data_IF_407783578939
#
_entry.id   IF_407783578939
#
_cell.length_a   1.000
_cell.length_b   1.000
_cell.length_c   1.000
_cell.angle_alpha   90.00
_cell.angle_beta   90.00
_cell.angle_gamma   90.00
#
_symmetry.space_group_name_H-M   'P 1'
#
loop_
_entity.id
_entity.type
_entity.pdbx_description
1 polymer ?
#
# COMPACT_ATOMS: atom_id res chain seq x y z
N UNK A 1 -15.85 8.39 0.63
CA UNK A 1 -16.13 7.18 -0.06
C UNK A 1 -14.70 6.16 0.32
N UNK A 2 -14.77 4.69 1.07
CA UNK A 2 -14.27 4.19 1.63
C UNK A 2 -14.13 2.47 1.80
N UNK A 3 -13.17 1.99 2.20
CA UNK A 3 -13.41 0.56 2.01
C UNK A 3 -13.64 -0.16 3.18
N UNK A 4 -14.33 -1.02 3.02
CA UNK A 4 -15.03 -1.53 4.58
C UNK A 4 -14.72 -2.73 4.88
N UNK A 5 -14.54 -3.61 3.72
CA UNK A 5 -14.05 -5.48 3.84
C UNK A 5 -13.75 -5.65 2.96
N UNK A 6 -12.94 -7.07 3.20
CA UNK A 6 -12.56 -7.74 1.98
C UNK A 6 -13.51 -9.00 2.49
N UNK A 7 -13.60 -9.96 1.88
CA UNK A 7 -13.77 -11.57 2.50
C UNK A 7 -13.04 -12.50 0.68
N UNK A 8 -12.07 -13.37 1.48
CA UNK A 8 -11.44 -14.26 0.30
C UNK A 8 -11.46 -15.70 0.36
N UNK A 9 -11.91 -16.37 -0.43
CA UNK A 9 -11.83 -17.95 -0.22
C UNK A 9 -10.77 -18.31 -1.61
N UNK A 10 -10.30 -19.33 -0.70
CA UNK A 10 -9.10 -20.56 -1.39
C UNK A 10 -8.40 -19.45 -2.43
N UNK A 11 -7.98 -18.24 -2.13
CA UNK A 11 -6.89 -17.63 -3.02
C UNK A 11 -5.95 -17.18 -2.03
N UNK A 12 -4.82 -17.35 -3.08
CA UNK A 12 -3.25 -17.80 -2.56
C UNK A 12 -2.47 -18.43 -1.61
N UNK A 13 -2.81 -17.95 -0.44
CA UNK A 13 -2.44 -18.48 1.24
C UNK A 13 -3.80 -18.80 1.87
N UNK A 14 -4.91 -18.08 1.42
CA UNK A 14 -5.84 -17.77 1.88
C UNK A 14 -6.62 -19.08 2.30
N UNK A 15 -7.06 -19.66 2.61
CA UNK A 15 -8.35 -20.72 2.39
C UNK A 15 -9.80 -20.12 3.07
N UNK A 16 -9.94 -19.28 4.02
CA UNK A 16 -11.10 -18.49 4.04
C UNK A 16 -10.76 -17.05 5.15
N UNK A 17 -11.42 -16.00 4.29
CA UNK A 17 -10.73 -14.61 5.59
C UNK A 17 -11.92 -13.59 5.38
N UNK A 18 -12.03 -13.20 6.37
CA UNK A 18 -12.75 -11.63 6.39
C UNK A 18 -12.15 -10.91 7.13
N UNK A 19 -11.83 -9.67 6.53
CA UNK A 19 -11.63 -8.59 7.16
C UNK A 19 -12.35 -7.01 7.41
N UNK A 20 -12.95 -6.49 8.24
CA UNK A 20 -13.12 -5.64 8.43
C UNK A 20 -12.71 -4.19 8.45
N UNK A 21 -12.71 -2.89 8.12
CA UNK A 21 -11.73 -1.98 7.76
C UNK A 21 -11.82 -0.71 8.35
N UNK A 22 -11.89 -0.39 8.83
CA UNK A 22 -11.89 1.68 9.59
C UNK A 22 -11.71 2.52 8.11
N UNK A 23 -12.06 3.94 8.30
CA UNK A 23 -12.15 4.73 7.86
C UNK A 23 -10.90 5.30 7.71
N UNK A 24 -9.80 5.15 8.54
CA UNK A 24 -8.81 5.28 8.60
C UNK A 24 -7.53 4.96 8.29
N UNK A 25 -6.74 4.73 9.19
CA UNK A 25 -5.41 3.84 8.78
C UNK A 25 -5.24 1.95 9.07
N UNK A 26 -5.58 1.38 8.34
CA UNK A 26 -5.69 -0.01 8.72
C UNK A 26 -3.81 -0.79 8.42
N UNK A 27 -3.37 -0.92 9.68
CA UNK A 27 -2.20 -2.05 9.40
C UNK A 27 -2.37 -2.97 9.55
N UNK A 28 -1.57 -3.60 8.60
CA UNK A 28 -1.15 -5.24 8.95
C UNK A 28 -0.34 -5.66 9.03
N UNK A 29 0.11 -6.43 10.02
CA UNK A 29 1.39 -7.38 11.14
C UNK A 29 1.33 -8.26 10.82
N UNK A 30 2.44 -9.12 10.93
CA UNK A 30 2.81 -10.21 10.92
C UNK A 30 3.92 -11.15 10.01
N UNK A 31 4.46 -12.22 10.48
CA UNK A 31 4.75 -13.02 9.89
C UNK A 31 5.32 -12.81 8.38
N UNK A 32 6.34 -13.13 7.61
CA UNK A 32 6.58 -13.22 6.41
C UNK A 32 5.18 -14.53 5.54
N UNK A 33 5.09 -14.17 4.83
CA UNK A 33 4.13 -15.24 3.63
C UNK A 33 3.23 -15.19 4.58
N UNK A 34 2.16 -14.52 5.31
CA UNK A 34 0.93 -13.81 6.26
C UNK A 34 -0.06 -13.78 4.79
N UNK A 35 0.26 -12.72 3.78
CA UNK A 35 -0.61 -12.85 2.98
C UNK A 35 -0.95 -11.25 2.99
N UNK A 36 -0.20 -10.11 4.11
CA UNK A 36 -0.24 -8.49 3.91
C UNK A 36 -0.42 -8.17 2.57
N UNK A 37 0.85 -7.99 1.96
CA UNK A 37 0.80 -7.78 0.46
C UNK A 37 -0.17 -7.81 -0.61
N UNK A 38 -0.46 -9.34 -0.34
CA UNK A 38 -2.04 -9.94 -0.90
C UNK A 38 -3.14 -9.19 -0.95
N UNK A 39 -3.20 -8.58 0.51
CA UNK A 39 -5.00 -8.37 0.84
C UNK A 39 -4.33 -6.90 0.53
N UNK A 40 -3.79 -5.81 0.38
CA UNK A 40 -3.41 -4.43 -0.10
C UNK A 40 -3.51 -4.42 -1.65
N UNK A 41 -2.51 -5.14 -2.22
CA UNK A 41 -2.76 -5.67 -3.76
C UNK A 41 -4.30 -5.72 -4.26
N UNK A 42 -4.87 -6.94 -3.63
CA UNK A 42 -6.30 -6.98 -4.21
C UNK A 42 -7.67 -5.66 -3.54
N UNK A 43 -7.18 -5.23 -2.56
CA UNK A 43 -8.30 -3.58 -2.41
C UNK A 43 -7.93 -2.59 -3.35
N UNK A 44 -6.58 -2.49 -3.52
CA UNK A 44 -5.55 -1.91 -4.87
C UNK A 44 -6.11 -2.00 -6.04
N UNK A 45 -6.51 -3.36 -6.50
CA UNK A 45 -6.97 -4.02 -7.60
C UNK A 45 -8.38 -3.37 -7.67
N UNK A 46 -8.89 -3.41 -6.76
CA UNK A 46 -10.61 -3.27 -6.81
C UNK A 46 -10.97 -1.72 -6.60
N UNK A 47 -9.88 -0.89 -6.31
CA UNK A 47 -10.03 0.32 -6.44
C UNK A 47 -9.91 0.81 -8.01
N UNK A 48 -8.60 0.45 -8.78
CA UNK A 48 -8.04 0.48 -9.93
C UNK A 48 -9.41 0.19 -10.87
N UNK A 49 -9.88 -0.95 -10.71
CA UNK A 49 -11.39 -1.82 -11.82
C UNK A 49 -12.55 -0.30 -11.56
N UNK A 50 -12.72 0.33 -10.16
CA UNK A 50 -13.67 1.61 -10.57
C UNK A 50 -13.35 2.15 -11.75
N UNK A 51 -11.89 2.70 -12.10
CA UNK A 51 -11.82 3.44 -13.51
C UNK A 51 -11.87 2.57 -15.10
N UNK A 52 -12.18 1.51 -14.98
CA UNK A 52 -12.87 0.46 -16.09
C UNK A 52 -12.68 1.23 -16.90
N UNK A 53 -13.78 2.14 -17.53
CA UNK A 53 -14.27 2.42 -18.28
C UNK A 53 -13.50 3.94 -19.02
N UNK A 54 -12.45 4.11 -18.25
CA UNK A 54 -11.68 4.65 -18.73
C UNK A 54 -10.35 4.35 -19.14
N UNK A 55 -9.89 3.28 -18.11
CA UNK A 55 -8.26 2.27 -18.19
C UNK A 55 -8.44 1.00 -19.26
N UNK A 56 -9.87 0.49 -19.71
CA UNK A 56 -10.11 -0.69 -20.03
C UNK A 56 -9.87 -1.82 -19.47
N UNK A 57 -9.37 -1.85 -17.80
CA UNK A 57 -9.13 -2.09 -16.89
C UNK A 57 -9.89 -3.14 -15.87
N UNK A 58 -10.51 -4.06 -15.97
CA UNK A 58 -11.34 -4.56 -15.40
C UNK A 58 -10.89 -5.15 -13.98
N UNK A 59 -11.90 -5.74 -12.74
CA UNK A 59 -11.04 -6.22 -11.34
C UNK A 59 -10.06 -7.54 -12.05
N UNK A 60 -10.20 -8.74 -12.80
CA UNK A 60 -9.68 -9.24 -13.39
C UNK A 60 -8.63 -9.12 -13.62
N UNK A 61 -8.59 -8.11 -15.02
CA UNK A 61 -7.74 -7.97 -15.28
C UNK A 61 -6.19 -7.17 -14.72
N UNK A 62 -6.93 -6.65 -13.32
CA UNK A 62 -5.88 -5.92 -12.69
C UNK A 62 -5.47 -7.03 -11.16
N UNK A 63 -6.21 -7.51 -11.24
CA UNK A 63 -5.23 -8.68 -9.81
C UNK A 63 -4.29 -9.33 -10.88
N UNK A 64 -4.46 -10.03 -12.01
CA UNK A 64 -3.72 -10.88 -12.67
C UNK A 64 -2.50 -10.14 -12.89
N UNK A 65 -2.46 -8.30 -13.24
CA UNK A 65 -1.38 -7.74 -13.71
C UNK A 65 -0.66 -7.25 -12.46
N UNK A 66 -1.22 -6.58 -11.20
CA UNK A 66 -0.75 -7.13 -9.96
C UNK A 66 0.19 -7.96 -9.10
N UNK A 67 -0.62 -9.09 -9.20
CA UNK A 67 0.33 -10.19 -9.23
C UNK A 67 1.04 -11.13 -9.72
N UNK A 68 0.81 -10.73 -11.16
CA UNK A 68 1.77 -11.53 -12.27
C UNK A 68 1.93 -13.10 -11.69
N UNK A 69 0.56 -13.59 -11.60
CA UNK A 69 1.08 -15.07 -11.99
C UNK A 69 1.66 -15.71 -13.32
N UNK A 70 2.17 -16.74 -12.92
CA UNK A 70 2.99 -17.76 -14.38
C UNK A 70 2.01 -17.72 -15.24
N UNK A 71 2.43 -17.74 -16.44
CA UNK A 71 1.23 -17.43 -18.09
C UNK A 71 0.33 -16.50 -17.66
N UNK A 72 0.53 -15.18 -17.04
CA UNK A 72 -0.93 -14.71 -16.40
C UNK A 72 -2.30 -15.19 -16.24
N UNK A 73 -2.31 -16.44 -15.81
CA UNK A 73 -3.00 -17.19 -15.30
C UNK A 73 -3.56 -16.93 -13.76
N UNK A 74 -5.72 -16.27 -13.78
CA UNK A 74 -5.73 -16.37 -12.41
C UNK A 74 -5.83 -17.72 -11.70
N UNK A 75 -5.88 -18.44 -12.77
CA UNK A 75 -6.06 -19.99 -11.68
C UNK A 75 -5.10 -20.02 -10.52
N UNK A 76 -3.81 -19.69 -11.49
CA UNK A 76 -2.70 -19.79 -10.22
C UNK A 76 -2.84 -19.29 -8.99
N UNK A 77 -3.70 -18.10 -9.08
CA UNK A 77 -3.82 -17.31 -7.81
C UNK A 77 -4.71 -18.09 -6.70
N UNK A 78 -5.34 -19.16 -6.80
CA UNK A 78 -6.12 -20.14 -6.15
C UNK A 78 -5.41 -20.70 -5.42
N UNK A 79 -5.61 -21.33 -3.99
CA UNK A 79 -4.71 -21.39 -2.76
C UNK A 79 -4.40 -23.18 -3.59
N UNK A 80 -3.21 -23.35 -3.02
CA UNK A 80 -2.32 -24.67 -3.06
C UNK A 80 -2.99 -25.99 -1.85
N UNK A 81 -2.75 -27.18 -2.58
CA UNK A 81 -3.09 -28.10 -1.78
C UNK A 81 -4.74 -28.50 -1.54
N UNK A 82 -5.36 -27.93 -2.15
CA UNK A 82 -6.71 -27.88 -1.96
C UNK A 82 -7.05 -28.74 -3.27
N UNK A 83 -7.77 -29.42 -3.84
CA UNK A 83 -7.97 -30.30 -4.82
C UNK A 83 -9.07 -28.61 -5.78
N UNK A 84 -9.77 -29.48 -6.69
CA UNK A 84 -10.45 -28.59 -7.60
C UNK A 84 -11.11 -27.89 -6.97
N UNK A 85 -11.48 -26.56 -6.18
CA UNK A 85 -11.97 -26.04 -5.93
C UNK A 85 -12.41 -24.48 -6.45
N UNK A 86 -13.37 -23.99 -6.15
CA UNK A 86 -13.70 -22.72 -6.31
C UNK A 86 -13.22 -21.27 -5.52
N UNK A 87 -12.54 -20.62 -6.05
CA UNK A 87 -12.00 -19.24 -5.11
C UNK A 87 -12.93 -17.98 -5.29
N UNK A 88 -12.62 -17.59 -4.45
CA UNK A 88 -13.77 -15.87 -4.73
C UNK A 88 -13.17 -15.11 -3.84
N UNK A 89 -12.94 -13.81 -4.04
CA UNK A 89 -12.28 -12.29 -3.84
C UNK A 89 -13.57 -11.24 -3.86
N UNK A 90 -13.95 -11.01 -2.41
CA UNK A 90 -15.15 -9.84 -2.98
C UNK A 90 -14.52 -8.84 -1.77
N UNK A 91 -14.86 -7.72 -2.41
CA UNK A 91 -14.24 -6.44 -1.73
C UNK A 91 -15.91 -5.69 -1.75
N UNK A 92 -15.89 -4.82 -0.41
CA UNK A 92 -16.95 -4.21 0.13
C UNK A 92 -16.75 -2.93 0.01
N UNK A 93 -18.23 -1.81 -0.15
CA UNK A 93 -17.93 -0.12 0.65
C UNK A 93 -19.27 -0.38 1.40
N UNK A 94 -19.38 1.00 1.59
CA UNK A 94 -20.84 1.03 2.42
C UNK A 94 -22.04 0.99 1.26
N UNK A 95 -21.53 0.67 0.12
CA UNK A 95 -23.27 0.94 -0.76
C UNK A 95 -23.23 -0.23 -2.06
N UNK A 96 -21.58 -0.71 -2.18
CA UNK A 96 -21.79 -1.71 -3.11
C UNK A 96 -21.11 -2.82 -3.14
N UNK A 97 -20.21 -3.72 -3.67
CA UNK A 97 -19.44 -4.43 -3.06
C UNK A 97 -18.96 -5.22 -4.62
N UNK A 98 -17.54 -5.42 -5.48
CA UNK A 98 -17.07 -6.09 -6.31
C UNK A 98 -16.74 -7.47 -6.10
N UNK A 99 -17.35 -8.10 -6.75
CA UNK A 99 -16.74 -10.09 -6.45
C UNK A 99 -16.02 -10.84 -7.92
N UNK A 100 -14.87 -11.37 -7.87
CA UNK A 100 -14.55 -12.28 -8.47
C UNK A 100 -14.79 -13.36 -7.91
N UNK A 101 -15.25 -14.58 -9.01
CA UNK A 101 -15.14 -15.88 -8.42
C UNK A 101 -14.90 -16.52 -9.77
N UNK A 102 -13.56 -17.56 -9.12
CA UNK A 102 -13.33 -17.94 -10.35
C UNK A 102 -12.57 -20.00 -9.98
N UNK A 103 -12.18 -20.89 -10.56
CA UNK A 103 -12.20 -22.11 -10.50
C UNK A 103 -11.25 -22.46 -10.78
N UNK A 104 -10.38 -23.29 -9.77
CA UNK A 104 -8.86 -23.89 -9.62
C UNK A 104 -8.26 -24.31 -10.87
N UNK A 105 -9.31 -24.78 -11.78
CA UNK A 105 -8.98 -25.71 -13.20
C UNK A 105 -9.73 -25.58 -14.28
N UNK A 106 -10.77 -24.51 -14.54
CA UNK A 106 -11.69 -24.45 -15.51
C UNK A 106 -11.39 -22.99 -15.58
N UNK A 107 -10.79 -22.40 -17.00
CA UNK A 107 -10.54 -21.00 -17.23
C UNK A 107 -11.85 -20.15 -17.38
N UNK A 108 -12.78 -21.30 -18.11
CA UNK A 108 -14.25 -20.84 -18.59
C UNK A 108 -15.12 -19.92 -17.57
N UNK A 109 -14.50 -20.64 -16.10
CA UNK A 109 -15.21 -20.47 -14.58
C UNK A 109 -15.09 -18.88 -14.20
N UNK A 110 -14.54 -17.50 -14.67
CA UNK A 110 -14.24 -16.69 -14.22
C UNK A 110 -15.58 -15.77 -14.37
N UNK A 111 -16.20 -15.25 -13.39
CA UNK A 111 -17.20 -14.26 -13.18
C UNK A 111 -16.83 -13.16 -12.63
N UNK A 112 -17.36 -11.88 -12.85
CA UNK A 112 -17.06 -10.84 -12.29
C UNK A 112 -18.26 -10.24 -11.93
N UNK A 113 -18.80 -9.79 -10.36
CA UNK A 113 -20.47 -9.12 -10.46
C UNK A 113 -19.90 -7.92 -9.58
N UNK A 114 -21.10 -6.62 -9.86
CA UNK A 114 -20.58 -5.69 -9.31
C UNK A 114 -20.21 -4.57 -9.53
N UNK A 115 -19.71 -4.71 -10.58
CA UNK A 115 -18.54 -3.76 -11.60
C UNK A 115 -19.59 -2.43 -11.40
N UNK A 116 -20.59 -2.28 -12.92
CA UNK A 116 -21.50 -1.27 -12.59
C UNK A 116 -21.50 -0.43 -11.59
N UNK A 117 -22.02 -0.71 -10.12
CA UNK A 117 -22.32 0.04 -8.98
C UNK A 117 -21.14 0.37 -8.45
N UNK A 118 -20.10 -0.41 -8.56
CA UNK A 118 -18.86 -0.23 -8.10
C UNK A 118 -18.10 0.99 -8.35
N UNK A 119 -17.71 0.95 -10.03
CA UNK A 119 -17.65 1.87 -10.86
C UNK A 119 -18.42 3.61 -10.23
N UNK A 120 -19.80 3.45 -10.27
CA UNK A 120 -20.53 4.46 -10.33
C UNK A 120 -20.29 5.09 -8.73
N UNK A 121 -19.85 4.56 -8.04
CA UNK A 121 -19.69 4.78 -6.32
C UNK A 121 -18.26 4.97 -6.44
N UNK A 122 -17.22 4.99 -7.09
CA UNK A 122 -15.89 5.18 -7.03
C UNK A 122 -15.55 6.16 -7.92
N UNK A 123 -16.12 6.45 -8.81
CA UNK A 123 -16.13 6.82 -10.27
C UNK A 123 -14.84 8.23 -9.90
N UNK A 124 -14.98 8.45 -9.05
CA UNK A 124 -14.03 10.20 -8.81
C UNK A 124 -12.64 9.42 -7.65
N UNK A 125 -12.57 8.09 -7.17
CA UNK A 125 -11.79 7.47 -6.41
C UNK A 125 -10.10 7.29 -6.93
N UNK A 126 -9.22 8.86 -6.49
CA UNK A 126 -7.94 8.48 -6.37
C UNK A 126 -7.49 7.46 -5.73
N UNK A 127 -6.86 6.50 -6.18
CA UNK A 127 -5.91 5.36 -5.07
C UNK A 127 -4.18 5.30 -5.62
N UNK A 128 -3.26 4.79 -4.65
CA UNK A 128 -2.28 4.92 -5.00
C UNK A 128 -1.37 3.63 -4.38
N UNK A 129 -0.53 3.03 -4.87
CA UNK A 129 0.05 2.05 -4.22
C UNK A 129 1.63 1.82 -4.62
N UNK A 130 1.98 2.28 -2.76
CA UNK A 130 3.64 2.53 -3.04
C UNK A 130 4.59 1.24 -2.61
N UNK A 131 5.19 0.40 -3.67
CA UNK A 131 5.62 -0.85 -3.28
C UNK A 131 6.81 -0.86 -2.48
N UNK A 132 7.09 -1.56 -2.23
CA UNK A 132 8.28 -1.95 -0.82
C UNK A 132 9.39 -1.44 -1.58
N UNK A 133 9.87 -1.70 -2.80
CA UNK A 133 10.84 -1.30 -3.52
C UNK A 133 10.94 -0.09 -4.27
N UNK A 134 11.75 0.89 -4.36
CA UNK A 134 11.88 2.20 -4.67
C UNK A 134 11.99 2.26 -6.06
N UNK A 135 11.37 2.53 -6.58
CA UNK A 135 11.79 2.30 -8.49
C UNK A 135 11.99 3.96 -9.47
N UNK A 136 11.19 4.89 -8.82
CA UNK A 136 11.91 6.15 -9.35
C UNK A 136 12.82 6.31 -9.93
N UNK A 137 14.20 5.89 -9.05
CA UNK A 137 15.43 6.19 -9.57
C UNK A 137 15.67 5.45 -10.71
N UNK A 138 15.07 4.43 -11.12
CA UNK A 138 15.11 3.61 -12.83
C UNK A 138 13.80 4.13 -13.57
N UNK A 139 12.68 4.94 -13.35
CA UNK A 139 11.97 5.27 -13.86
C UNK A 139 12.02 5.45 -15.50
N UNK A 140 12.92 6.10 -16.16
CA UNK A 140 13.38 6.39 -17.63
C UNK A 140 13.10 5.26 -18.28
N UNK A 141 12.18 4.94 -19.12
CA UNK A 141 11.83 4.00 -20.29
C UNK A 141 11.59 2.63 -19.64
N UNK A 142 11.45 2.64 -18.29
CA UNK A 142 11.02 1.56 -17.70
C UNK A 142 9.49 0.92 -17.89
N UNK A 143 8.54 1.91 -17.50
CA UNK A 143 7.04 1.95 -18.28
C UNK A 143 7.36 1.67 -19.83
N UNK A 144 7.79 2.11 -20.59
CA UNK A 144 7.99 1.49 -21.65
C UNK A 144 8.32 -0.06 -22.18
N UNK A 145 9.30 -0.30 -21.42
CA UNK A 145 9.76 -1.78 -21.12
C UNK A 145 9.10 -2.49 -20.47
N UNK A 146 8.54 -2.63 -19.63
CA UNK A 146 7.08 -3.11 -19.21
C UNK A 146 6.13 -3.47 -20.60
N UNK A 147 5.66 -2.16 -20.68
CA UNK A 147 4.03 -2.43 -22.00
C UNK A 147 5.21 -3.28 -23.09
N UNK A 148 6.30 -3.49 -23.60
CA UNK A 148 6.82 -4.03 -24.19
C UNK A 148 6.94 -5.50 -23.87
N UNK A 149 7.37 -6.01 -22.49
CA UNK A 149 7.23 -7.10 -21.92
C UNK A 149 9.04 -7.24 -22.06
N UNK A 150 9.70 -6.36 -21.84
CA UNK A 150 10.92 -6.75 -21.84
C UNK A 150 11.64 -7.15 -20.00
N UNK A 151 11.03 -6.20 -19.76
CA UNK A 151 11.30 -6.60 -18.07
C UNK A 151 10.01 -6.82 -17.36
N UNK A 152 10.19 -7.84 -16.26
CA UNK A 152 9.09 -8.33 -15.45
C UNK A 152 8.71 -7.25 -13.93
N UNK A 153 7.92 -6.45 -14.25
CA UNK A 153 7.59 -5.93 -13.12
C UNK A 153 5.66 -6.18 -13.04
N UNK A 154 5.60 -6.14 -11.62
CA UNK A 154 3.93 -6.02 -11.92
C UNK A 154 3.23 -4.52 -12.04
N UNK A 155 1.73 -4.67 -12.25
CA UNK A 155 1.07 -3.15 -12.45
C UNK A 155 1.69 -1.95 -11.14
N UNK A 156 1.57 -2.91 -10.02
CA UNK A 156 1.85 -1.48 -8.74
C UNK A 156 3.50 -0.50 -9.26
N UNK A 157 4.20 -1.36 -9.55
CA UNK A 157 5.49 -0.12 -10.14
C UNK A 157 4.93 0.27 -11.15
N UNK A 158 5.06 0.45 -12.27
CA UNK A 158 4.13 0.96 -13.40
C UNK A 158 3.18 2.17 -13.00
N UNK A 159 2.49 1.97 -11.94
CA UNK A 159 1.06 2.67 -12.14
C UNK A 159 1.65 3.62 -10.76
N UNK A 160 3.09 3.41 -9.91
CA UNK A 160 3.30 4.54 -9.34
C UNK A 160 4.10 5.47 -9.72
N UNK A 161 5.17 5.32 -10.95
CA UNK A 161 5.60 6.39 -11.65
C UNK A 161 4.91 6.67 -12.46
N UNK A 162 3.55 6.44 -12.89
CA UNK A 162 2.36 7.31 -13.61
C UNK A 162 2.33 8.21 -12.71
N UNK A 163 1.84 8.18 -11.70
CA UNK A 163 1.03 8.21 -10.19
C UNK A 163 1.57 9.57 -10.23
N UNK A 164 3.23 9.30 -9.78
CA UNK A 164 4.51 10.13 -9.38
C UNK A 164 5.09 11.73 -10.55
N UNK A 165 4.32 10.60 -12.00
CA UNK A 165 4.70 11.65 -12.92
C UNK A 165 3.52 12.86 -12.98
N UNK A 166 2.42 13.11 -12.49
CA UNK A 166 1.08 13.32 -12.76
C UNK A 166 1.73 15.10 -12.65
N UNK A 167 1.25 15.66 -13.71
CA UNK A 167 1.86 17.36 -13.73
C UNK A 167 1.11 18.18 -12.52
N UNK A 168 2.24 19.43 -11.66
CA UNK A 168 1.84 19.70 -10.41
C UNK A 168 0.68 21.06 -11.41
N UNK A 169 -0.24 21.00 -10.21
CA UNK A 169 -1.15 22.17 -10.69
C UNK A 169 -0.54 23.34 -9.98
N UNK A 170 -0.69 24.44 -10.99
CA UNK A 170 -0.44 25.56 -11.20
C UNK A 170 -0.59 26.92 -10.25
N UNK A 171 -1.10 26.20 -9.42
CA UNK A 171 -2.03 26.98 -7.94
C UNK A 171 -1.47 27.41 -6.74
N UNK A 172 -1.77 28.31 -5.88
CA UNK A 172 -0.63 28.34 -4.64
C UNK A 172 -1.27 27.21 -4.00
N UNK A 173 -0.35 26.53 -3.46
CA UNK A 173 -0.61 25.17 -2.33
C UNK A 173 -1.62 25.62 -0.94
N UNK A 174 -2.68 25.16 -0.29
CA UNK A 174 -3.34 25.19 0.37
C UNK A 174 -2.29 25.21 1.53
N UNK A 175 -2.54 26.08 3.42
CA UNK A 175 -1.85 25.82 4.45
C UNK A 175 -1.64 24.24 4.71
N UNK A 176 -2.40 23.52 4.83
CA UNK A 176 -2.25 22.16 5.29
C UNK A 176 -0.86 21.66 4.20
N UNK A 177 -0.84 21.18 3.44
CA UNK A 177 -0.35 20.80 1.91
C UNK A 177 0.56 21.41 2.26
N UNK A 178 1.15 23.21 2.54
CA UNK A 178 2.67 23.73 2.55
C UNK A 178 3.00 23.50 3.77
N UNK A 179 2.12 22.78 4.84
CA UNK A 179 2.88 22.04 5.76
C UNK A 179 3.87 20.64 6.00
N UNK A 180 3.04 19.88 5.34
CA UNK A 180 3.31 18.41 4.64
C UNK A 180 4.64 18.66 4.07
N UNK A 181 4.29 19.08 2.52
CA UNK A 181 5.56 19.74 1.88
C UNK A 181 6.68 19.96 2.72
N UNK A 182 6.59 21.22 3.70
CA UNK A 182 7.65 21.79 4.56
C UNK A 182 8.62 20.83 5.43
N UNK A 183 7.50 20.02 5.93
CA UNK A 183 8.07 18.78 6.94
C UNK A 183 8.94 17.92 5.98
N UNK A 184 8.43 17.19 4.76
CA UNK A 184 9.12 16.58 4.24
C UNK A 184 10.61 17.14 3.21
N UNK A 185 10.16 18.26 3.32
CA UNK A 185 10.83 18.95 2.45
C UNK A 185 12.29 18.97 3.56
N UNK A 186 12.31 19.11 4.72
CA UNK A 186 13.23 19.03 5.84
C UNK A 186 14.02 17.94 6.40
N UNK A 187 13.58 16.78 5.98
CA UNK A 187 13.98 15.67 5.84
C UNK A 187 14.65 15.20 4.83
N UNK A 188 14.29 15.94 3.39
CA UNK A 188 14.90 15.03 2.33
C UNK A 188 15.68 16.25 1.98
N UNK A 189 15.93 17.15 2.70
CA UNK A 189 16.91 18.68 2.36
C UNK A 189 16.54 18.88 0.68
N UNK A 190 15.59 19.51 0.25
CA UNK A 190 15.51 19.53 -1.30
C UNK A 190 13.85 18.67 -1.47
N UNK A 191 13.58 19.39 -2.89
CA UNK A 191 12.38 19.17 -3.46
C UNK A 191 12.53 18.15 -4.77
N UNK A 192 11.38 17.90 -5.04
CA UNK A 192 11.24 16.92 -6.25
C UNK A 192 11.17 17.59 -7.48
N UNK A 193 12.06 17.47 -8.81
CA UNK A 193 11.80 17.82 -10.10
C UNK A 193 11.57 16.72 -10.92
N UNK A 194 10.80 16.67 -12.11
CA UNK A 194 11.06 15.98 -13.43
C UNK A 194 11.20 16.67 -14.04
N UNK A 195 11.64 15.90 -14.89
CA UNK A 195 12.44 16.62 -16.40
C UNK A 195 12.90 15.59 -17.38
N UNK A 196 12.15 15.02 -18.45
CA UNK A 196 12.32 14.12 -19.38
C UNK A 196 12.08 12.63 -18.82
N UNK A 197 11.21 12.21 -17.93
CA UNK A 197 10.45 11.30 -17.15
C UNK A 197 11.68 10.35 -15.94
N UNK A 198 12.20 11.68 -15.91
CA UNK A 198 13.64 11.33 -15.13
C UNK A 198 13.12 12.00 -13.76
N UNK A 199 13.42 11.75 -12.60
CA UNK A 199 12.96 12.45 -11.11
C UNK A 199 14.61 13.09 -10.51
N UNK A 200 14.79 13.88 -10.17
CA UNK A 200 15.98 14.78 -9.34
C UNK A 200 15.59 15.42 -8.03
N UNK A 201 16.17 15.23 -7.07
CA UNK A 201 16.25 16.06 -6.09
C UNK A 201 16.71 17.76 -5.94
N UNK A 202 16.08 18.58 -5.63
CA UNK A 202 16.50 19.90 -5.80
C UNK A 202 16.77 20.19 -4.89
N UNK A 203 18.27 20.42 -4.08
CA UNK A 203 19.04 20.31 -2.49
C UNK A 203 18.30 22.35 -2.22
N UNK A 204 18.05 22.28 -1.00
CA UNK A 204 17.56 23.82 0.07
C UNK A 204 18.65 24.33 -0.53
N UNK A 205 18.76 25.87 -0.67
CA UNK A 205 19.62 26.63 -0.85
C UNK A 205 20.54 26.38 -2.06
N UNK A 206 20.43 25.73 -3.19
CA UNK A 206 21.27 25.54 -4.27
C UNK A 206 20.29 25.39 -5.60
N UNK A 207 19.48 26.66 -6.17
CA UNK A 207 18.77 26.47 -7.29
C UNK A 207 19.29 25.79 -8.62
N UNK A 208 20.74 25.88 -8.55
CA UNK A 208 20.92 25.43 -10.17
C UNK A 208 21.58 24.20 -9.97
N UNK A 209 21.61 23.45 -8.51
CA UNK A 209 22.06 21.88 -8.53
C UNK A 209 20.99 20.95 -9.03
N UNK A 210 21.17 20.11 -9.42
CA UNK A 210 20.30 18.87 -9.81
C UNK A 210 20.49 17.41 -9.12
N UNK A 211 20.45 16.76 -8.06
CA UNK A 211 21.02 15.05 -8.01
C UNK A 211 20.00 14.45 -8.66
N UNK A 212 20.62 13.33 -9.63
CA UNK A 212 19.66 12.45 -9.94
C UNK A 212 19.27 11.64 -9.02
N UNK A 213 18.17 11.39 -9.10
CA UNK A 213 17.70 10.19 -7.83
C UNK A 213 18.38 8.56 -7.64
N UNK A 214 19.14 8.35 -8.63
CA UNK A 214 19.88 7.45 -8.29
C UNK A 214 21.44 7.59 -7.53
N UNK A 215 21.67 9.08 -6.98
CA UNK A 215 22.73 9.52 -5.81
C UNK A 215 22.14 9.83 -5.20
N UNK A 216 20.93 9.87 -4.65
CA UNK A 216 19.91 9.84 -3.56
C UNK A 216 19.76 8.72 -3.07
N UNK A 217 19.90 8.70 -1.68
CA UNK A 217 19.76 7.59 -0.63
C UNK A 217 18.55 7.43 -0.59
N UNK A 218 17.90 5.30 -0.40
CA UNK A 218 16.74 5.20 -1.03
C UNK A 218 15.87 5.55 -0.37
N UNK A 219 15.93 5.76 1.06
CA UNK A 219 14.70 5.77 2.25
C UNK A 219 14.46 7.57 1.75
N UNK A 220 15.75 8.56 1.70
CA UNK A 220 15.20 9.63 1.26
C UNK A 220 14.34 9.98 -0.34
N UNK A 221 14.45 9.17 -1.23
CA UNK A 221 13.59 9.08 -2.27
C UNK A 221 12.46 8.40 -2.10
N UNK A 222 11.97 7.14 -1.35
CA UNK A 222 10.74 7.05 -0.68
C UNK A 222 9.79 8.48 0.21
N UNK A 223 10.84 8.93 0.70
CA UNK A 223 10.40 10.43 1.17
C UNK A 223 10.10 11.64 0.09
N UNK A 224 10.91 11.73 -0.73
CA UNK A 224 10.63 12.89 -1.69
C UNK A 224 9.54 12.36 -3.02
N UNK A 225 9.36 10.55 -3.22
CA UNK A 225 7.56 10.46 -3.78
C UNK A 225 6.94 11.01 -3.09
N UNK A 226 6.31 10.49 -1.50
CA UNK A 226 5.50 11.21 -0.54
C UNK A 226 5.23 12.88 -1.18
N UNK A 227 6.17 13.00 -1.24
CA UNK A 227 6.14 14.92 -1.20
C UNK A 227 5.85 15.20 -2.48
N UNK A 228 5.89 14.34 -3.77
CA UNK A 228 5.58 14.39 -5.07
C UNK A 228 3.80 14.17 -5.27
N UNK A 229 3.69 13.16 -4.55
CA UNK A 229 2.06 12.86 -4.79
C UNK A 229 1.35 13.67 -3.84
N UNK A 230 2.13 14.37 -2.76
CA UNK A 230 1.25 15.09 -2.27
C UNK A 230 1.26 16.64 -2.80
N UNK A 231 2.12 16.67 -3.53
CA UNK A 231 2.42 18.13 -4.42
C UNK A 231 1.27 18.18 -5.53
N UNK A 232 1.33 17.32 -6.43
CA UNK A 232 0.78 16.90 -7.74
C UNK A 232 -0.94 16.33 -7.11
N UNK A 233 -1.52 16.31 -5.79
CA UNK A 233 -2.90 16.04 -5.57
C UNK A 233 -3.31 14.68 -5.46
N UNK A 234 -2.17 13.94 -5.71
CA UNK A 234 -2.39 12.20 -5.82
C UNK A 234 -2.97 11.82 -4.50
N UNK A 235 -2.02 12.43 -3.70
CA UNK A 235 -3.05 12.10 -2.24
C UNK A 235 -3.02 13.60 -2.00
N UNK A 236 -4.68 13.24 -1.40
CA UNK A 236 -5.63 14.71 -1.65
C UNK A 236 -7.01 14.06 -0.54
N UNK A 237 -7.55 14.52 0.16
CA UNK A 237 -8.97 14.24 0.79
C UNK A 237 -10.21 13.29 -0.27
N UNK A 238 -9.97 12.42 -0.12
CA UNK A 238 -10.70 11.00 -0.60
C UNK A 238 -10.40 10.10 -1.53
N UNK A 239 -8.91 10.41 -1.31
CA UNK A 239 -7.92 9.62 -1.65
C UNK A 239 -7.53 8.20 -1.18
N UNK A 240 -7.22 7.20 -1.29
CA UNK A 240 -6.82 5.69 -0.66
C UNK A 240 -5.15 5.58 -1.01
N UNK A 241 -4.35 5.55 -0.22
CA UNK A 241 -2.96 4.98 -0.05
C UNK A 241 -2.90 3.65 0.13
N UNK A 242 -2.31 2.79 -0.52
CA UNK A 242 -2.02 1.37 -0.20
C UNK A 242 -0.20 1.63 -0.20
N UNK A 243 0.48 1.11 1.33
CA UNK A 243 1.77 1.26 1.29
C UNK A 243 1.91 -0.07 1.89
N UNK A 244 3.39 -0.68 1.05
CA UNK A 244 3.97 -1.74 1.65
C UNK A 244 5.16 -1.41 1.79
N UNK A 245 5.36 -1.84 2.55
CA UNK A 245 6.93 -1.95 3.79
C UNK A 245 7.28 -0.49 3.53
N UNK A 246 6.59 0.61 4.74
CA UNK A 246 7.03 1.98 4.37
C UNK A 246 8.43 2.33 4.90
N UNK A 247 8.95 1.34 5.93
CA UNK A 247 9.82 1.57 6.82
C UNK A 247 11.05 1.40 5.93
N UNK A 248 11.03 0.33 5.30
CA UNK A 248 12.15 -0.27 4.32
C UNK A 248 13.35 0.52 3.98
N UNK A 249 14.11 0.54 4.32
CA UNK A 249 15.66 1.14 4.10
C UNK A 249 15.42 3.30 4.50
N UNK A 250 14.27 3.32 5.32
CA UNK A 250 14.03 4.70 5.54
C UNK A 250 14.99 4.80 7.15
N UNK A 251 15.82 5.44 7.48
CA UNK A 251 16.27 5.80 8.69
C UNK A 251 15.57 5.89 9.92
N UNK A 252 15.17 5.23 11.06
CA UNK A 252 14.81 4.86 12.03
C UNK A 252 14.33 6.38 12.70
N UNK A 253 15.48 7.20 12.52
CA UNK A 253 14.72 9.23 13.37
C UNK A 253 13.91 9.54 11.93
N UNK A 254 13.45 9.43 10.88
CA UNK A 254 12.32 9.47 10.03
C UNK A 254 11.12 8.78 10.40
N UNK A 255 11.34 7.53 10.59
CA UNK A 255 9.54 7.14 11.21
C UNK A 255 8.91 8.24 11.90
N UNK A 256 8.83 8.70 12.90
CA UNK A 256 8.40 9.68 13.53
C UNK A 256 7.51 10.44 12.48
N UNK A 257 8.56 11.00 11.73
CA UNK A 257 7.79 12.33 10.88
C UNK A 257 6.92 11.54 9.50
N UNK A 258 7.65 10.44 9.44
CA UNK A 258 6.26 9.57 8.79
C UNK A 258 4.90 9.54 9.42
N UNK A 259 4.96 9.02 10.23
CA UNK A 259 3.86 8.24 10.97
C UNK A 259 2.84 9.59 11.31
N UNK A 260 3.60 11.24 12.08
CA UNK A 260 3.25 12.51 12.04
C UNK A 260 1.79 12.77 10.59
N UNK A 261 3.26 12.56 9.67
CA UNK A 261 2.20 12.73 8.01
C UNK A 261 1.23 11.65 7.69
N UNK A 262 0.78 9.87 7.92
CA UNK A 262 0.15 9.65 8.15
C UNK A 262 -0.99 9.70 8.95
N UNK A 263 -0.56 10.36 10.23
CA UNK A 263 -1.79 10.55 11.32
C UNK A 263 -2.48 11.91 10.43
N UNK A 264 -1.91 13.10 10.13
CA UNK A 264 -2.59 14.17 9.10
C UNK A 264 -2.70 13.83 7.89
N UNK A 265 -2.29 13.22 7.17
CA UNK A 265 -3.25 12.71 5.58
C UNK A 265 -5.02 12.14 6.29
N UNK A 266 -4.46 10.92 7.64
CA UNK A 266 -5.67 10.33 7.65
C UNK A 266 -7.21 12.09 8.12
N UNK A 267 -6.35 12.37 8.85
CA UNK A 267 -7.48 13.83 9.34
C UNK A 267 -8.05 14.59 8.53
N UNK A 268 -6.95 14.78 6.96
CA UNK A 268 -7.68 15.29 5.81
C UNK A 268 -8.87 14.30 5.32
N UNK A 269 -8.88 12.98 5.81
CA UNK A 269 -9.63 11.85 4.88
C UNK A 269 -9.00 11.10 3.64
N UNK A 270 -7.89 10.85 3.67
CA UNK A 270 -7.27 9.56 3.62
C UNK A 270 -7.71 8.60 4.00
N UNK A 271 -7.72 7.78 3.32
CA UNK A 271 -7.83 6.25 3.56
C UNK A 271 -6.56 5.36 3.58
N UNK A 272 -5.84 4.83 4.33
CA UNK A 272 -4.61 4.21 4.29
C UNK A 272 -4.51 2.79 4.82
N UNK A 273 -3.79 2.19 3.40
CA UNK A 273 -3.63 0.56 4.17
C UNK A 273 -2.25 0.25 3.82
N UNK A 274 -1.49 0.05 5.16
CA UNK A 274 -0.11 -0.09 5.46
C UNK A 274 0.11 -1.80 5.52
N UNK A 275 1.37 -2.33 5.17
CA UNK A 275 1.57 -3.53 5.19
C UNK A 275 3.20 -3.70 6.12
N UNK A 276 3.22 -3.83 7.35
CA UNK A 276 4.63 -3.49 7.70
C UNK A 276 5.06 -5.02 8.54
N UNK A 277 6.30 -4.98 9.06
CA UNK A 277 6.45 -6.40 9.72
C UNK A 277 7.92 -5.54 10.73
N UNK A 278 7.40 -3.99 10.69
CA UNK A 278 8.48 -3.18 11.34
C UNK A 278 8.04 -2.62 12.72
N UNK A 279 8.06 -3.10 14.06
CA UNK A 279 7.74 -2.84 15.65
C UNK A 279 7.77 -0.97 15.46
N UNK A 280 9.17 -0.53 15.26
CA UNK A 280 8.98 0.73 15.35
C UNK A 280 7.39 1.91 14.66
N UNK A 281 7.43 1.27 13.37
CA UNK A 281 6.31 2.42 12.79
C UNK A 281 4.96 1.62 13.45
N UNK A 282 4.81 0.75 13.93
CA UNK A 282 3.39 0.46 14.41
C UNK A 282 3.36 0.53 15.95
N UNK A 283 4.37 1.04 16.53
CA UNK A 283 4.40 1.30 17.67
C UNK A 283 4.51 2.96 17.64
N UNK A 284 4.98 3.56 17.02
CA UNK A 284 4.80 5.46 16.58
C UNK A 284 3.56 5.51 16.37
N UNK A 285 2.77 5.11 15.44
CA UNK A 285 1.15 5.34 15.20
C UNK A 285 0.96 4.59 16.72
N UNK A 286 0.93 3.95 17.11
CA UNK A 286 0.26 3.75 18.43
C UNK A 286 0.21 4.84 19.32
N UNK A 287 1.46 4.54 19.45
CA UNK A 287 1.98 6.17 21.05
C UNK A 287 1.41 7.58 20.70
N UNK A 288 1.54 7.97 19.06
CA UNK A 288 1.18 9.23 18.43
C UNK A 288 -0.36 9.67 18.06
N UNK A 289 -1.01 8.43 17.92
CA UNK A 289 -2.51 8.18 17.94
C UNK A 289 -3.50 9.26 18.74
N UNK A 290 -4.00 10.12 18.46
CA UNK A 290 -4.82 10.96 19.10
C UNK A 290 -6.00 10.05 18.88
N UNK A 291 -7.46 11.31 19.62
CA UNK A 291 -8.67 10.48 19.81
C UNK A 291 -9.50 10.82 18.34
N UNK A 292 -9.24 11.82 17.69
CA UNK A 292 -9.50 11.82 15.99
C UNK A 292 -8.78 10.93 15.06
N UNK A 293 -8.09 10.20 15.35
CA UNK A 293 -7.27 9.18 14.57
C UNK A 293 -8.23 7.92 14.53
N UNK A 294 -8.35 7.36 13.21
CA UNK A 294 -8.99 6.01 13.09
C UNK A 294 -8.15 5.16 13.07
N UNK A 295 -7.84 4.34 13.93
CA UNK A 295 -6.52 3.36 13.31
C UNK A 295 -6.81 1.98 14.23
N UNK A 296 -7.13 0.75 12.72
CA UNK A 296 -7.12 -0.14 13.11
C UNK A 296 -5.90 -1.54 12.46
N UNK A 297 -5.39 -2.05 13.78
CA UNK A 297 -4.09 -3.40 13.51
C UNK A 297 -4.75 -4.41 13.34
N UNK A 298 -4.28 -5.19 12.52
CA UNK A 298 -4.77 -5.99 11.82
C UNK A 298 -3.22 -7.32 11.83
N UNK A 299 -3.86 -8.08 12.66
CA UNK A 299 -2.72 -9.48 13.04
C UNK A 299 -3.07 -10.69 11.95
N UNK A 300 -1.91 -10.68 11.35
CA UNK A 300 -1.82 -12.32 9.93
C UNK A 300 -0.74 -13.27 10.80
N UNK A 301 -1.90 -14.05 11.53
CA UNK A 301 -0.69 -15.07 11.79
C UNK A 301 -0.96 -16.79 11.90
N UNK A 302 -0.08 -17.63 11.51
CA UNK A 302 -0.20 -19.00 10.92
C UNK A 302 -0.81 -19.75 12.15
N UNK A 303 -1.88 -20.44 11.64
CA UNK A 303 -2.58 -21.41 12.41
C UNK A 303 -2.99 -22.95 11.97
N UNK A 304 -2.83 -24.04 12.19
CA UNK A 304 -3.20 -25.39 11.97
C UNK A 304 -3.33 -25.26 10.20
N UNK A 305 -2.10 -25.00 9.94
CA UNK A 305 -2.27 -24.92 8.38
C UNK A 305 -2.81 -23.71 7.26
N UNK A 306 -3.34 -22.87 8.11
CA UNK A 306 -4.39 -21.23 7.68
C UNK A 306 -3.74 -20.65 7.76
N UNK A 307 -3.84 -19.53 7.57
CA UNK A 307 -3.88 -17.64 7.46
C UNK A 307 -5.28 -17.34 8.47
N UNK A 308 -4.61 -17.28 9.82
CA UNK A 308 -5.62 -16.41 10.76
C UNK A 308 -5.96 -14.75 10.64
N UNK A 309 -6.92 -14.26 11.59
CA UNK A 309 -6.49 -12.55 11.41
C UNK A 309 -6.92 -12.41 13.23
N UNK A 310 -6.22 -11.55 13.54
CA UNK A 310 -7.37 -11.14 14.51
C UNK A 310 -7.61 -9.04 14.27
N UNK A 311 -8.28 -8.22 14.79
CA UNK A 311 -8.35 -6.96 14.33
C UNK A 311 -8.52 -5.83 16.09
N UNK A 312 -7.55 -5.36 16.16
CA UNK A 312 -7.73 -4.22 17.54
C UNK A 312 -7.16 -2.73 17.04
N UNK A 313 -8.07 -1.61 18.26
CA UNK A 313 -7.23 -0.26 17.54
C UNK A 313 -6.39 0.21 18.59
N UNK A 314 -5.72 -0.91 19.04
CA UNK A 314 -4.60 -1.06 20.38
C UNK A 314 -3.40 -1.90 20.05
N UNK A 315 -2.14 -1.46 19.39
CA UNK A 315 -1.48 -2.52 18.86
C UNK A 315 -1.07 -2.93 20.18
N UNK A 316 -0.91 -2.72 21.07
CA UNK A 316 -0.87 -3.28 22.67
C UNK A 316 -1.39 -4.95 22.77
N UNK A 317 -2.66 -4.45 22.43
CA UNK A 317 -4.08 -5.60 22.62
C UNK A 317 -4.20 -7.09 21.84
N UNK A 318 -3.48 -6.62 20.87
CA UNK A 318 -3.34 -8.11 19.91
C UNK A 318 -2.47 -9.25 20.30
N UNK A 319 -3.27 -10.36 20.65
CA UNK A 319 -2.86 -11.43 21.60
C UNK A 319 -2.04 -12.38 20.84
N UNK A 320 -1.97 -12.33 19.06
CA UNK A 320 -0.97 -12.61 17.77
C UNK A 320 -0.26 -11.92 17.65
N UNK A 321 0.41 -10.79 17.75
CA UNK A 321 1.48 -9.85 17.45
C UNK A 321 3.00 -9.97 17.81
N UNK A 322 3.20 -11.15 16.53
CA UNK A 322 4.66 -11.39 16.31
C UNK A 322 5.55 -10.65 16.80
N UNK A 323 5.39 -9.40 15.99
CA UNK A 323 6.06 -7.78 16.31
C UNK A 323 6.49 -7.92 17.41
N UNK A 324 5.72 -7.73 18.46
CA UNK A 324 5.87 -7.38 19.85
C UNK A 324 6.29 -8.45 20.94
N UNK A 325 5.58 -9.63 20.19
CA UNK A 325 6.32 -10.31 21.19
C UNK A 325 7.84 -11.08 20.85
N UNK A 326 8.83 -10.76 19.44
CA UNK A 326 10.14 -10.56 19.32
C UNK A 326 10.64 -9.58 20.09
N UNK A 327 10.03 -8.48 20.11
CA UNK A 327 10.30 -7.00 21.13
C UNK A 327 10.66 -7.48 22.80
N UNK A 328 9.79 -8.03 23.02
CA UNK A 328 9.45 -8.53 24.32
C UNK A 328 10.86 -9.36 24.75
N UNK A 329 11.05 -10.68 24.13
CA UNK A 329 11.82 -11.64 24.09
C UNK A 329 13.32 -11.01 24.18
N UNK A 330 13.69 -10.00 23.21
CA UNK A 330 14.61 -9.37 23.02
C UNK A 330 14.89 -8.69 24.51
N UNK A 331 13.76 -8.27 24.80
CA UNK A 331 14.63 -7.23 26.02
C UNK A 331 14.57 -8.14 27.05
N UNK A 332 13.99 -9.43 27.31
CA UNK A 332 13.95 -10.23 28.19
C UNK A 332 15.73 -11.08 28.38
N UNK A 333 16.00 -11.09 27.10
CA UNK A 333 17.20 -11.76 27.03
C UNK A 333 18.23 -10.24 27.64
N UNK A 334 18.00 -9.39 27.31
CA UNK A 334 18.99 -7.97 27.64
C UNK A 334 18.94 -7.57 28.82
N UNK A 335 17.90 -8.11 29.64
CA UNK A 335 18.17 -8.26 30.99
C UNK A 335 18.31 -9.11 31.88
N UNK A 336 18.34 -10.55 31.47
CA UNK A 336 19.26 -11.41 31.64
C UNK A 336 20.39 -11.48 31.71
N UNK A 337 21.48 -10.99 30.05
CA UNK A 337 22.92 -10.61 30.65
C UNK A 337 23.11 -9.45 31.18
N UNK A 338 22.24 -9.03 31.89
CA UNK A 338 22.96 -7.53 32.83
C UNK A 338 22.85 -8.29 34.30
N UNK A 339 21.90 -9.16 34.16
CA UNK A 339 21.77 -10.02 35.76
C UNK A 339 22.78 -10.91 35.79
N UNK A 340 23.74 -11.83 35.07
CA UNK A 340 24.63 -12.56 34.80
C UNK A 340 26.09 -11.72 35.06
#
# INVERSE_FOLDING_TARGET
MSLKKISLENFTVFSKMEIDFCDGINVFIGENGTGKTHIIKLLYAACQAAQSKKTGIDFQTKIVKVFRPDEFSLLRLSKRGVGASNSSVKVFSNKSNLVLSFHSKFKKNVETTGSEKWEKEFAELTSTFIPAKEILSHSRNLVQAINAGNVDFDDTYKDIISAASVNVSRGPDNERKTKYLRRLQTITQGRVKIENEEFYLLPTGQSQSKLEFQLVAEGLRKIALLWQLIKNGTLEKGSVLFWDEPEANINPQNIPAIVDLLLDLQKDGVQIFIATHDYFLAKYLDARKTKENHILYHALYKSNDSIQHESESDFALLENNSILKQSIDLYKEEVKKVME
#
